data_IF_866360691080
#
_entry.id   IF_866360691080
#
_cell.length_a   1.000
_cell.length_b   1.000
_cell.length_c   1.000
_cell.angle_alpha   90.00
_cell.angle_beta   90.00
_cell.angle_gamma   90.00
#
_symmetry.space_group_name_H-M   'P 1'
#
loop_
_entity.id
_entity.type
_entity.pdbx_description
1 polymer ?
#
# COMPACT_ATOMS: atom_id res chain seq x y z
N UNK A 1 17.59 1.13 -8.39
CA UNK A 1 16.70 0.37 -9.02
C UNK A 1 14.97 0.56 -8.41
N UNK A 2 14.15 0.53 -9.64
CA UNK A 2 12.97 1.37 -9.95
C UNK A 2 11.72 -0.20 -10.14
N UNK A 3 11.27 0.06 -8.56
CA UNK A 3 10.57 -1.75 -8.58
C UNK A 3 8.90 -1.62 -9.01
N UNK A 4 8.31 -0.67 -8.82
CA UNK A 4 6.94 -0.22 -9.28
C UNK A 4 6.80 1.40 -9.28
N UNK A 5 5.63 0.93 -10.04
CA UNK A 5 4.89 3.04 -10.36
C UNK A 5 3.38 2.50 -9.95
N UNK A 6 3.09 3.59 -9.02
CA UNK A 6 1.54 3.61 -8.76
C UNK A 6 1.05 5.26 -8.90
N UNK A 7 -0.42 5.11 -9.47
CA UNK A 7 -1.09 6.14 -10.16
C UNK A 7 -1.06 6.84 -8.50
N UNK A 8 -1.24 8.41 -8.80
CA UNK A 8 -1.32 8.89 -7.54
C UNK A 8 -2.93 9.43 -7.64
N UNK A 9 -3.66 9.68 -6.52
CA UNK A 9 -4.70 9.64 -6.22
C UNK A 9 -5.67 10.83 -6.64
N UNK A 10 -6.43 11.34 -7.50
CA UNK A 10 -7.26 12.16 -8.01
C UNK A 10 -8.56 11.42 -9.05
N UNK A 11 -9.34 12.62 -9.48
CA UNK A 11 -10.50 12.54 -10.07
C UNK A 11 -10.22 12.20 -11.75
N UNK A 12 -9.31 12.64 -12.25
CA UNK A 12 -9.24 12.57 -13.74
C UNK A 12 -9.30 11.34 -14.21
N UNK A 13 -10.18 10.74 -15.27
CA UNK A 13 -10.24 9.51 -15.80
C UNK A 13 -9.08 9.51 -16.95
N UNK A 14 -8.25 10.46 -17.21
CA UNK A 14 -7.35 9.76 -18.04
C UNK A 14 -6.32 9.42 -17.82
N UNK A 15 -5.26 8.78 -18.78
CA UNK A 15 -4.08 7.64 -18.83
C UNK A 15 -3.09 8.43 -17.99
N UNK A 16 -2.43 8.20 -17.24
CA UNK A 16 -1.06 8.76 -16.94
C UNK A 16 0.19 7.99 -17.63
N UNK A 17 1.21 8.61 -18.42
CA UNK A 17 2.34 8.02 -18.81
C UNK A 17 3.46 8.00 -18.34
N UNK A 18 4.00 7.50 -17.45
CA UNK A 18 5.26 7.83 -17.11
C UNK A 18 6.69 7.53 -18.12
N UNK A 19 7.38 8.49 -18.31
CA UNK A 19 8.37 8.33 -18.74
C UNK A 19 9.73 8.93 -18.50
N UNK A 20 11.38 8.37 -18.85
CA UNK A 20 12.33 8.90 -18.25
C UNK A 20 13.46 9.56 -19.71
N UNK A 21 14.05 10.48 -19.35
CA UNK A 21 15.32 10.97 -20.24
C UNK A 21 16.47 10.51 -19.69
N UNK A 22 17.77 9.77 -20.36
CA UNK A 22 18.85 9.28 -19.96
C UNK A 22 19.98 10.35 -20.49
N UNK A 23 20.39 11.47 -19.61
CA UNK A 23 21.22 12.64 -20.22
C UNK A 23 20.68 13.17 -21.68
N UNK A 24 21.31 12.96 -22.91
CA UNK A 24 20.76 13.84 -23.80
C UNK A 24 19.77 13.34 -25.20
N UNK A 25 19.63 11.94 -24.82
CA UNK A 25 18.87 10.63 -25.17
C UNK A 25 17.74 10.81 -25.56
N UNK A 26 16.74 10.03 -26.43
CA UNK A 26 15.32 10.61 -26.35
C UNK A 26 14.55 9.89 -25.41
N UNK A 27 13.58 10.64 -25.23
CA UNK A 27 12.42 10.29 -23.74
C UNK A 27 12.13 8.68 -23.84
N UNK A 28 12.18 7.37 -23.02
CA UNK A 28 11.66 6.72 -23.13
C UNK A 28 10.57 6.37 -22.02
N UNK A 29 9.01 5.52 -22.94
CA UNK A 29 8.27 5.62 -21.42
C UNK A 29 8.24 4.42 -20.93
N UNK A 30 8.03 4.14 -20.01
CA UNK A 30 8.45 3.25 -18.80
C UNK A 30 7.44 2.10 -18.77
N UNK A 31 5.93 3.03 -18.22
CA UNK A 31 4.50 2.43 -17.83
C UNK A 31 3.43 3.11 -18.83
N UNK A 32 2.06 2.61 -18.90
CA UNK A 32 0.87 3.68 -18.99
C UNK A 32 -0.13 3.38 -17.71
N UNK A 33 -0.24 3.90 -17.08
CA UNK A 33 -1.21 3.25 -16.30
C UNK A 33 -2.86 4.06 -16.02
N UNK A 34 -3.58 3.64 -16.23
CA UNK A 34 -5.09 3.73 -16.39
C UNK A 34 -5.80 3.78 -14.70
N UNK A 35 -7.06 4.94 -14.65
CA UNK A 35 -7.62 5.06 -13.22
C UNK A 35 -8.53 3.81 -13.44
N UNK A 36 -8.92 3.11 -12.23
CA UNK A 36 -9.77 2.31 -12.22
C UNK A 36 -9.56 0.63 -12.77
N UNK A 37 -8.36 0.72 -13.74
CA UNK A 37 -7.67 -0.23 -14.59
C UNK A 37 -6.67 -1.13 -14.19
N UNK A 38 -5.74 0.00 -14.46
CA UNK A 38 -4.48 -0.39 -14.01
C UNK A 38 -3.80 0.41 -13.54
N UNK A 39 -3.80 0.56 -12.16
CA UNK A 39 -3.30 1.93 -11.50
C UNK A 39 -2.20 1.38 -10.82
N UNK A 40 -1.17 0.47 -10.87
CA UNK A 40 -0.05 0.23 -10.05
C UNK A 40 0.79 -1.10 -11.50
N UNK A 41 2.07 -0.61 -11.86
CA UNK A 41 2.59 -1.69 -12.74
C UNK A 41 3.68 -1.74 -11.85
N UNK A 42 4.47 -2.89 -12.16
CA UNK A 42 5.54 -3.16 -11.76
C UNK A 42 6.44 -3.28 -12.51
N UNK A 43 7.74 -2.58 -12.40
CA UNK A 43 9.09 -2.14 -12.65
C UNK A 43 10.20 -2.97 -12.40
N UNK A 44 11.22 -3.13 -13.45
CA UNK A 44 12.06 -4.01 -12.79
C UNK A 44 13.89 -3.17 -13.85
N UNK A 45 13.64 -1.62 -13.42
CA UNK A 45 14.28 -1.34 -13.94
C UNK A 45 15.90 -0.26 -13.75
N UNK A 46 17.06 -0.81 -13.38
CA UNK A 46 18.07 -0.19 -12.82
C UNK A 46 18.35 1.00 -13.81
N UNK A 47 19.45 2.01 -13.32
CA UNK A 47 19.95 3.27 -13.84
C UNK A 47 20.94 3.30 -13.26
N UNK A 48 22.30 3.78 -14.31
CA UNK A 48 24.06 3.64 -14.04
C UNK A 48 23.69 5.17 -13.30
N UNK A 49 24.54 5.06 -12.46
CA UNK A 49 24.94 6.00 -11.31
C UNK A 49 25.52 7.49 -12.37
N UNK A 50 26.09 6.97 -13.28
CA UNK A 50 26.75 7.72 -14.36
C UNK A 50 26.24 9.02 -15.00
N UNK A 51 24.72 8.60 -15.26
CA UNK A 51 23.81 9.23 -16.16
C UNK A 51 22.68 9.87 -15.52
N UNK A 52 22.08 10.83 -15.23
CA UNK A 52 21.14 11.90 -14.67
C UNK A 52 20.17 11.20 -15.71
N UNK A 53 19.52 11.04 -15.16
CA UNK A 53 17.71 10.38 -14.91
C UNK A 53 16.45 11.57 -14.67
N UNK A 54 16.03 12.06 -15.32
CA UNK A 54 14.78 12.96 -15.69
C UNK A 54 13.69 11.97 -15.81
N UNK A 55 12.59 12.11 -14.85
CA UNK A 55 11.19 11.69 -15.08
C UNK A 55 10.44 12.31 -15.21
N UNK A 56 9.53 12.36 -16.00
CA UNK A 56 8.21 12.93 -16.66
C UNK A 56 7.27 12.31 -16.76
N UNK A 57 6.39 12.88 -16.02
CA UNK A 57 4.38 12.32 -16.21
C UNK A 57 3.46 13.08 -17.38
N UNK A 58 3.04 12.27 -18.30
CA UNK A 58 2.40 12.37 -18.89
C UNK A 58 0.97 12.44 -18.86
N UNK A 59 0.23 13.25 -17.95
CA UNK A 59 -1.20 12.89 -17.37
C UNK A 59 -1.46 14.08 -16.51
N UNK A 60 -2.68 13.93 -16.29
CA UNK A 60 -3.06 15.08 -15.00
C UNK A 60 -2.84 14.63 -13.82
N UNK A 61 -2.60 13.16 -13.46
CA UNK A 61 -2.52 12.63 -12.23
C UNK A 61 -0.63 12.55 -11.66
N UNK A 62 -0.31 12.79 -10.64
CA UNK A 62 0.66 11.87 -10.21
C UNK A 62 0.89 10.78 -10.00
N UNK A 63 2.16 10.38 -10.27
CA UNK A 63 2.76 9.15 -10.73
C UNK A 63 3.73 8.71 -8.95
N UNK A 64 3.05 8.24 -8.42
CA UNK A 64 4.03 7.33 -7.68
C UNK A 64 4.88 6.36 -7.91
N UNK A 65 6.81 6.14 -7.89
CA UNK A 65 7.81 5.34 -8.26
C UNK A 65 8.56 5.29 -6.90
N UNK A 66 8.10 3.58 -6.73
CA UNK A 66 9.30 3.37 -5.27
C UNK A 66 10.27 2.26 -6.35
N UNK A 67 10.80 2.26 -5.15
CA UNK A 67 12.58 1.30 -5.51
C UNK A 67 13.51 1.49 -4.31
N UNK A 68 14.58 1.10 -4.15
CA UNK A 68 15.92 1.56 -3.53
C UNK A 68 17.01 1.53 -4.46
N UNK A 69 18.09 2.79 -3.79
CA UNK A 69 19.20 3.26 -4.67
C UNK A 69 19.98 2.18 -3.84
N UNK A 70 20.95 1.30 -5.07
CA UNK A 70 22.29 0.75 -4.22
C UNK A 70 23.51 1.70 -4.83
N UNK A 71 23.61 2.76 -3.55
CA UNK A 71 24.86 3.10 -3.36
C UNK A 71 25.91 2.36 -3.59
N UNK A 72 27.26 2.89 -4.45
CA UNK A 72 28.27 2.41 -4.46
C UNK A 72 29.07 2.30 -3.16
N UNK A 73 28.73 0.95 -2.35
CA UNK A 73 29.07 1.01 -0.95
C UNK A 73 30.52 2.10 -0.51
N UNK A 74 31.27 2.67 -0.17
CA UNK A 74 32.31 3.05 0.05
C UNK A 74 32.84 2.41 1.30
N UNK A 75 32.21 1.22 1.62
CA UNK A 75 33.33 0.08 2.83
C UNK A 75 34.52 -0.26 1.91
N UNK A 76 35.25 0.24 2.04
CA UNK A 76 37.05 0.02 0.75
C UNK A 76 37.63 1.48 1.02
N UNK A 77 37.64 2.64 1.94
CA UNK A 77 38.20 3.24 3.06
C UNK A 77 38.45 1.99 3.89
N UNK A 78 39.14 0.78 3.96
CA UNK A 78 39.94 0.17 4.86
C UNK A 78 40.79 1.27 5.39
N UNK A 79 40.35 1.77 6.82
CA UNK A 79 40.64 2.44 8.01
C UNK A 79 40.01 2.24 8.98
N UNK A 80 39.70 1.42 9.87
CA UNK A 80 39.61 1.39 11.57
C UNK A 80 38.54 2.29 11.80
N UNK A 81 37.25 1.84 11.90
CA UNK A 81 36.04 1.96 12.93
C UNK A 81 35.56 0.76 13.07
N UNK A 82 35.56 -0.64 13.64
CA UNK A 82 34.61 -1.58 14.27
C UNK A 82 33.74 -1.01 15.42
N UNK A 83 32.66 -0.38 14.64
CA UNK A 83 31.24 0.42 15.46
C UNK A 83 29.93 -0.39 14.48
N UNK A 84 30.27 -1.10 13.81
CA UNK A 84 28.67 -1.41 13.97
C UNK A 84 28.25 -2.04 15.17
N UNK A 85 28.02 -1.80 15.78
CA UNK A 85 26.56 -1.84 17.02
C UNK A 85 25.59 -2.39 16.74
N UNK A 86 25.75 -3.51 16.11
CA UNK A 86 24.78 -5.20 16.10
C UNK A 86 23.66 -4.34 17.43
N UNK A 87 22.15 -4.01 16.94
CA UNK A 87 21.50 -4.38 18.23
C UNK A 87 21.39 -3.63 19.52
N UNK A 88 20.98 -2.62 19.78
CA UNK A 88 21.18 -2.50 20.57
C UNK A 88 19.55 -3.28 21.74
N UNK A 89 20.69 -4.46 22.39
CA UNK A 89 20.02 -5.01 23.08
C UNK A 89 19.16 -4.07 24.49
N UNK A 90 17.57 -4.83 24.50
CA UNK A 90 16.98 -3.67 24.89
C UNK A 90 16.82 -4.76 26.30
N UNK A 91 17.58 -4.39 27.41
CA UNK A 91 18.03 -5.41 28.55
C UNK A 91 16.80 -4.89 29.49
N UNK A 92 16.18 -5.72 30.00
CA UNK A 92 14.72 -5.99 30.73
C UNK A 92 14.99 -4.63 31.66
N UNK A 93 14.21 -3.45 31.42
CA UNK A 93 13.76 -3.18 32.47
C UNK A 93 12.96 -3.08 32.84
N UNK A 94 13.16 -3.59 34.36
CA UNK A 94 12.58 -3.91 35.83
C UNK A 94 11.02 -3.37 35.76
N UNK A 95 10.42 -3.69 34.96
CA UNK A 95 8.35 -3.15 35.52
C UNK A 95 8.09 -3.36 36.63
N UNK A 96 8.49 -2.25 37.53
CA UNK A 96 8.04 -1.87 38.60
C UNK A 96 6.31 -2.25 38.71
N UNK A 97 6.15 -3.72 39.54
CA UNK A 97 5.00 -4.24 39.72
C UNK A 97 3.56 -3.59 39.96
N UNK A 98 2.62 -3.18 38.90
CA UNK A 98 1.18 -3.06 38.64
C UNK A 98 0.76 -4.02 39.70
N UNK A 99 0.12 -2.86 40.48
CA UNK A 99 -0.72 -3.12 41.54
C UNK A 99 -1.72 -4.22 40.97
N UNK A 100 -2.11 -5.64 41.26
CA UNK A 100 -3.19 -6.53 41.02
C UNK A 100 -4.79 -5.86 41.32
N UNK A 101 -5.39 -5.23 40.99
CA UNK A 101 -6.56 -4.78 40.65
C UNK A 101 -7.55 -5.63 40.59
N UNK A 102 -8.37 -6.25 40.87
CA UNK A 102 -8.94 -7.66 41.00
C UNK A 102 -10.27 -7.09 40.29
N UNK A 103 -10.17 -7.28 38.88
CA UNK A 103 -11.65 -6.88 38.12
C UNK A 103 -12.67 -8.40 38.04
N UNK A 104 -13.09 -8.26 39.42
CA UNK A 104 -14.48 -8.73 39.58
C UNK A 104 -15.12 -8.93 38.47
N UNK A 105 -15.52 -9.91 37.49
CA UNK A 105 -15.98 -10.06 36.06
C UNK A 105 -17.21 -10.89 36.73
N UNK A 106 -18.12 -9.52 36.87
CA UNK A 106 -19.31 -10.50 36.95
C UNK A 106 -20.43 -9.41 35.78
N UNK A 107 -20.60 -10.44 34.92
CA UNK A 107 -21.67 -10.53 34.18
C UNK A 107 -21.88 -9.01 33.37
N UNK A 108 -22.24 -9.49 31.24
CA UNK A 108 -22.62 -10.36 31.31
C UNK A 108 -22.43 -10.52 29.63
N UNK A 109 -22.35 -11.75 29.42
CA UNK A 109 -21.83 -12.12 28.14
C UNK A 109 -23.52 -12.35 27.69
N UNK A 110 -23.51 -11.53 26.44
CA UNK A 110 -24.92 -11.94 25.38
C UNK A 110 -25.76 -12.86 25.73
N UNK A 111 -26.60 -12.92 26.46
CA UNK A 111 -27.47 -13.79 26.78
C UNK A 111 -28.63 -14.65 25.13
N UNK A 112 -28.03 -15.25 24.40
CA UNK A 112 -28.86 -15.34 23.04
C UNK A 112 -30.30 -16.28 23.49
N UNK A 113 -30.78 -15.67 24.47
CA UNK A 113 -32.14 -16.31 24.37
C UNK A 113 -33.19 -15.11 24.95
N UNK A 114 -33.25 -14.24 23.74
CA UNK A 114 -34.41 -13.04 23.80
C UNK A 114 -34.80 -13.60 22.23
N UNK A 115 -36.13 -14.78 22.59
CA UNK A 115 -36.83 -15.28 22.03
C UNK A 115 -38.48 -14.64 22.69
N UNK A 116 -38.75 -13.14 21.97
CA UNK A 116 -39.80 -12.83 22.10
C UNK A 116 -39.86 -11.46 20.64
N UNK A 117 -40.44 -11.22 19.50
CA UNK A 117 -41.05 -10.76 19.05
C UNK A 117 -41.91 -11.05 17.56
N UNK A 118 -43.13 -11.46 17.22
CA UNK A 118 -43.75 -11.86 16.76
C UNK A 118 -43.95 -10.68 16.02
N UNK A 119 -43.24 -10.56 14.73
CA UNK A 119 -43.93 -10.09 13.13
C UNK A 119 -44.30 -10.59 12.00
N UNK A 120 -45.34 -11.48 12.39
CA UNK A 120 -46.56 -12.05 11.52
C UNK A 120 -46.60 -11.07 10.67
N UNK A 121 -46.35 -10.70 9.48
CA UNK A 121 -47.16 -10.03 8.28
C UNK A 121 -47.16 -11.38 7.04
N UNK A 122 -47.79 -12.28 7.28
CA UNK A 122 -47.75 -12.56 5.53
C UNK A 122 -48.55 -11.77 4.83
N UNK A 123 -48.06 -11.44 3.53
CA UNK A 123 -48.51 -11.02 2.70
C UNK A 123 -48.14 -11.50 0.76
N UNK A 124 -47.89 -13.00 0.42
CA UNK A 124 -48.78 -12.47 -0.72
C UNK A 124 -48.26 -12.59 -2.13
N UNK A 125 -47.12 -13.23 -2.58
CA UNK A 125 -46.74 -13.21 -4.04
C UNK A 125 -48.20 -14.13 -4.50
N UNK A 126 -48.94 -13.29 -5.34
CA UNK A 126 -50.30 -13.52 -6.02
C UNK A 126 -49.48 -14.00 -7.47
N UNK A 127 -49.45 -15.16 -7.64
CA UNK A 127 -49.24 -15.31 -9.57
C UNK A 127 -50.08 -14.20 -10.60
N UNK A 128 -49.64 -13.77 -11.61
CA UNK A 128 -50.18 -14.04 -12.95
C UNK A 128 -49.71 -14.18 -14.06
N UNK A 129 -49.50 -15.19 -14.95
CA UNK A 129 -48.87 -15.56 -16.02
C UNK A 129 -50.15 -14.83 -17.05
N UNK A 130 -48.93 -13.96 -18.12
CA UNK A 130 -49.75 -13.75 -19.31
C UNK A 130 -48.71 -12.77 -20.14
N UNK A 131 -48.55 -13.95 -21.44
CA UNK A 131 -48.20 -13.91 -22.32
C UNK A 131 -48.99 -12.93 -23.61
N UNK A 132 -48.06 -12.21 -24.13
CA UNK A 132 -48.31 -11.37 -25.38
C UNK A 132 -47.21 -10.37 -25.35
N UNK A 133 -46.71 -10.11 -27.10
CA UNK A 133 -46.45 -10.40 -28.22
C UNK A 133 -45.43 -10.93 -29.10
#
# INVERSE_FOLDING_TARGET
HLSQATLGLGIAETRSILQCNIGSKSPLFLCVLFPEKIESCQLNIEFEEADDVIFSVLGARSVHITGYFLGKSTAFSQNDDESESYGEDIGNSDMDKGSSDDYNYSDSFINDDDKSACRSHASSTDDDEVSIK
#
